data_IF_929058194641
#
_entry.id   IF_929058194641
#
_cell.length_a   1.000
_cell.length_b   1.000
_cell.length_c   1.000
_cell.angle_alpha   90.00
_cell.angle_beta   90.00
_cell.angle_gamma   90.00
#
_symmetry.space_group_name_H-M   'P 1'
#
loop_
_entity.id
_entity.type
_entity.pdbx_description
1 polymer ?
#
# COMPACT_ATOMS: atom_id res chain seq x y z
N UNK A 1 -0.76 7.69 6.75
CA UNK A 1 0.00 6.75 5.90
C UNK A 1 -0.80 7.22 4.75
N UNK A 2 -0.22 6.44 3.28
CA UNK A 2 -1.18 6.95 2.36
C UNK A 2 -2.44 6.03 2.51
N UNK A 3 -2.38 4.79 2.62
CA UNK A 3 -3.59 4.00 2.96
C UNK A 3 -4.74 4.35 3.36
N UNK A 4 -4.38 4.98 4.59
CA UNK A 4 -5.67 5.64 5.43
C UNK A 4 -6.24 6.81 4.64
N UNK A 5 -5.56 7.36 4.32
CA UNK A 5 -6.14 8.90 2.92
C UNK A 5 -6.76 8.29 1.53
N UNK A 6 -6.76 7.15 1.40
CA UNK A 6 -7.12 6.31 0.13
C UNK A 6 -8.32 5.63 0.59
N UNK A 7 -8.37 4.65 1.73
CA UNK A 7 -9.12 3.91 2.10
C UNK A 7 -10.55 4.24 1.85
N UNK A 8 -11.63 3.71 1.42
CA UNK A 8 -13.02 4.40 0.93
C UNK A 8 -12.87 4.76 -0.44
N UNK A 9 -12.13 5.06 -1.02
CA UNK A 9 -11.81 5.78 -1.86
C UNK A 9 -11.59 4.85 -3.57
N UNK A 10 -11.32 3.50 -3.18
CA UNK A 10 -10.66 2.81 -4.18
C UNK A 10 -10.48 1.13 -3.36
N UNK A 11 -10.79 0.39 -4.35
CA UNK A 11 -10.86 -0.94 -3.95
C UNK A 11 -9.17 -1.73 -3.69
N UNK A 12 -9.97 -1.65 -1.84
CA UNK A 12 -8.45 -2.33 -1.69
C UNK A 12 -8.54 -4.60 -2.02
N UNK A 13 -7.44 -4.20 -2.77
CA UNK A 13 -7.04 -5.73 -3.22
C UNK A 13 -6.48 -6.30 -2.05
N UNK A 14 -4.97 -5.68 -1.69
CA UNK A 14 -5.08 -6.41 -0.09
C UNK A 14 -4.53 -5.70 0.40
N UNK A 15 -4.64 -5.57 2.31
CA UNK A 15 -4.26 -4.92 3.14
C UNK A 15 -2.94 -4.84 3.37
N UNK A 16 -2.39 -4.02 4.03
CA UNK A 16 -1.20 -3.63 4.24
C UNK A 16 -0.43 -4.92 5.07
N UNK A 17 0.49 -5.57 4.41
CA UNK A 17 1.07 -6.25 5.16
C UNK A 17 2.86 -6.65 5.05
N UNK A 18 3.51 -6.90 5.94
CA UNK A 18 4.77 -7.05 6.14
C UNK A 18 5.38 -8.09 4.72
N UNK A 19 6.55 -7.85 4.44
CA UNK A 19 7.58 -9.13 3.81
C UNK A 19 8.34 -9.12 4.42
N UNK A 20 8.99 -10.78 4.06
CA UNK A 20 10.38 -11.20 4.74
C UNK A 20 11.50 -10.48 4.80
N UNK A 21 11.38 -9.55 3.22
CA UNK A 21 12.29 -8.42 2.97
C UNK A 21 12.46 -7.12 3.49
N UNK A 22 11.39 -6.81 4.64
CA UNK A 22 11.55 -5.50 5.49
C UNK A 22 10.91 -4.57 4.71
N UNK A 23 9.95 -5.33 3.65
CA UNK A 23 9.08 -4.21 2.91
C UNK A 23 7.47 -4.27 3.59
N UNK A 24 6.83 -2.86 3.94
CA UNK A 24 5.41 -2.84 3.90
C UNK A 24 4.70 -2.57 2.54
N UNK A 25 3.74 -3.81 2.57
CA UNK A 25 3.30 -3.59 1.13
C UNK A 25 1.08 -3.45 1.02
N UNK A 26 1.10 -2.41 0.36
CA UNK A 26 -0.74 -2.85 0.00
C UNK A 26 -1.29 -2.80 -1.25
N UNK A 27 -1.85 -3.23 -1.57
CA UNK A 27 -2.71 -3.31 -3.60
C UNK A 27 -3.97 -2.55 -3.26
N UNK A 28 -4.05 -1.86 -4.23
CA UNK A 28 -5.18 -1.13 -4.64
C UNK A 28 -5.45 -1.36 -6.19
N UNK A 29 -7.17 -1.48 -6.45
CA UNK A 29 -7.51 -1.03 -7.86
C UNK A 29 -7.71 0.14 -8.23
N UNK A 30 -7.59 0.77 -8.87
CA UNK A 30 -7.82 1.86 -9.80
C UNK A 30 -9.68 2.01 -10.65
N UNK A 31 -9.87 3.24 -10.97
CA UNK A 31 -10.62 3.66 -11.55
C UNK A 31 -10.85 2.34 -12.89
N UNK A 32 -9.83 2.54 -13.66
CA UNK A 32 -9.61 1.95 -14.79
C UNK A 32 -9.13 0.63 -14.50
N UNK A 33 -9.08 -0.34 -13.58
CA UNK A 33 -9.05 -1.29 -13.38
C UNK A 33 -7.30 -2.11 -12.95
N UNK A 34 -6.48 -0.83 -13.19
CA UNK A 34 -5.11 -0.72 -12.22
C UNK A 34 -4.89 -1.78 -11.36
N UNK A 35 -4.02 -2.77 -11.08
CA UNK A 35 -3.66 -3.41 -10.05
C UNK A 35 -1.83 -2.33 -9.45
N UNK A 36 -2.04 -1.49 -8.32
CA UNK A 36 -1.08 -0.62 -8.00
C UNK A 36 -1.03 -0.91 -6.60
N UNK A 37 0.89 -1.15 -6.57
CA UNK A 37 1.42 -1.79 -5.32
C UNK A 37 2.03 -0.91 -4.80
N UNK A 38 1.57 -0.20 -3.59
CA UNK A 38 2.50 0.69 -2.55
C UNK A 38 3.48 -0.26 -1.73
N UNK A 39 4.46 0.29 -2.13
CA UNK A 39 5.70 -0.21 -0.61
C UNK A 39 6.21 0.76 -0.16
N UNK A 40 6.48 0.47 1.13
CA UNK A 40 7.81 0.99 2.13
C UNK A 40 8.78 0.10 3.01
N UNK A 41 10.00 1.05 2.88
CA UNK A 41 10.81 0.13 3.94
C UNK A 41 10.50 0.53 5.33
N UNK A 42 10.42 -0.77 6.06
CA UNK A 42 10.27 -0.78 7.74
C UNK A 42 10.87 -0.46 8.14
N UNK A 43 11.09 0.47 8.95
CA UNK A 43 11.87 1.49 9.81
C UNK A 43 12.66 2.27 9.02
N UNK A 44 12.38 2.56 7.85
CA UNK A 44 12.76 4.07 7.42
C UNK A 44 12.60 5.18 8.09
N UNK A 45 12.94 6.16 8.41
CA UNK A 45 12.98 7.57 9.66
C UNK A 45 12.83 8.30 7.96
N UNK A 46 11.67 9.03 7.86
CA UNK A 46 11.72 10.56 7.23
C UNK A 46 12.44 11.42 7.33
N UNK A 47 13.04 11.71 6.31
CA UNK A 47 14.19 12.81 6.75
C UNK A 47 13.27 13.97 6.31
#
# INVERSE_FOLDING_TARGET
SLYKKVKGSVDIIKEPHNKFYGMREFYVKDINGYILCFAEEIGRSKG
#
